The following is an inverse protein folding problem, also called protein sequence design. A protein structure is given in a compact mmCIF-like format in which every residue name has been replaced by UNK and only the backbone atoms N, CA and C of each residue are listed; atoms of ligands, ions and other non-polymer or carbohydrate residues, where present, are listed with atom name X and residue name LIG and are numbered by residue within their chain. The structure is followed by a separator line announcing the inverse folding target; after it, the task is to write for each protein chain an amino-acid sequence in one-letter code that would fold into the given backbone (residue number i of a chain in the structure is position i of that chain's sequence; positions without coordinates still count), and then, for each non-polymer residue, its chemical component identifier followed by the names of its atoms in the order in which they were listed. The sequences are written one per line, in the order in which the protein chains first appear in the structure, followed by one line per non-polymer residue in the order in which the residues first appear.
data_IF_953213887020
#
_entry.id   IF_953213887020
#
_cell.length_a   1.000
_cell.length_b   1.000
_cell.length_c   1.000
_cell.angle_alpha   90.00
_cell.angle_beta   90.00
_cell.angle_gamma   90.00
#
_symmetry.space_group_name_H-M   'P 1'
#
loop_
_entity.id
_entity.type
_entity.pdbx_description
1 polymer ?
#
# COMPACT_ATOMS: atom_id res chain seq x y z
N UNK A 1 -23.62 9.08 -5.42
CA UNK A 1 -23.46 10.51 -5.42
C UNK A 1 -22.41 10.78 -7.00
N UNK A 2 -21.60 9.50 -6.65
CA UNK A 2 -19.94 9.76 -8.21
C UNK A 2 -21.41 9.62 -9.43
N UNK A 3 -21.76 8.44 -9.84
CA UNK A 3 -22.39 8.10 -11.13
C UNK A 3 -23.64 9.34 -10.92
N UNK A 4 -24.20 9.93 -10.12
CA UNK A 4 -24.94 11.11 -10.52
C UNK A 4 -24.99 12.21 -10.82
N UNK A 5 -23.75 12.49 -10.33
CA UNK A 5 -22.75 13.52 -10.55
C UNK A 5 -22.00 13.93 -12.04
N UNK A 6 -21.86 12.98 -12.51
CA UNK A 6 -21.23 12.12 -13.55
C UNK A 6 -22.23 12.71 -14.50
N UNK A 7 -23.26 12.04 -14.77
CA UNK A 7 -24.24 11.56 -15.48
C UNK A 7 -25.01 13.47 -15.50
N UNK A 8 -24.68 13.76 -14.83
CA UNK A 8 -25.62 15.60 -14.93
C UNK A 8 -24.05 16.32 -15.05
N UNK A 9 -23.10 16.35 -15.50
CA UNK A 9 -22.04 16.95 -16.06
C UNK A 9 -22.02 16.69 -17.53
N UNK A 10 -22.30 14.94 -18.11
CA UNK A 10 -22.69 14.56 -19.20
C UNK A 10 -23.70 15.51 -19.67
N UNK A 11 -25.07 15.63 -19.41
CA UNK A 11 -26.03 16.10 -19.43
C UNK A 11 -25.66 17.82 -20.36
N UNK A 12 -24.11 18.43 -19.14
CA UNK A 12 -24.15 19.60 -19.03
C UNK A 12 -23.26 19.73 -20.55
N UNK A 13 -22.45 18.91 -20.54
CA UNK A 13 -21.35 18.95 -22.21
C UNK A 13 -22.08 18.86 -23.02
N UNK A 14 -23.43 17.87 -23.23
CA UNK A 14 -23.96 18.02 -24.39
C UNK A 14 -25.05 18.88 -24.75
N UNK A 15 -25.04 19.78 -24.14
CA UNK A 15 -26.71 20.51 -24.05
C UNK A 15 -26.35 21.26 -25.52
N UNK A 16 -25.42 21.99 -25.79
CA UNK A 16 -25.53 22.78 -27.17
C UNK A 16 -25.37 22.33 -28.32
N UNK A 17 -25.11 21.05 -28.56
CA UNK A 17 -24.70 20.05 -29.37
C UNK A 17 -26.45 19.76 -29.65
N UNK A 18 -26.97 19.17 -28.53
CA UNK A 18 -28.44 18.41 -28.47
C UNK A 18 -29.00 19.23 -28.90
N UNK A 19 -29.22 20.75 -28.52
CA UNK A 19 -30.06 21.90 -28.87
C UNK A 19 -29.78 21.96 -30.30
N UNK A 20 -28.68 22.26 -30.76
CA UNK A 20 -28.41 22.18 -32.13
C UNK A 20 -28.88 21.27 -33.28
N UNK A 21 -28.60 20.23 -32.54
CA UNK A 21 -29.12 18.75 -33.22
C UNK A 21 -30.67 18.81 -33.16
N UNK A 22 -31.28 19.12 -32.23
CA UNK A 22 -32.74 19.13 -32.36
C UNK A 22 -33.44 20.20 -33.37
N UNK A 23 -32.50 21.81 -33.42
CA UNK A 23 -33.06 22.75 -33.92
C UNK A 23 -32.69 22.63 -35.39
N UNK A 24 -32.08 21.60 -36.13
CA UNK A 24 -31.64 21.02 -37.19
C UNK A 24 -32.80 20.20 -37.52
N UNK A 25 -32.77 19.37 -36.85
CA UNK A 25 -34.21 18.21 -37.38
C UNK A 25 -35.34 19.22 -37.09
N UNK A 26 -36.15 20.08 -36.42
CA UNK A 26 -37.39 21.18 -36.90
C UNK A 26 -37.48 21.52 -38.04
N UNK A 27 -36.25 22.29 -38.14
CA UNK A 27 -36.30 22.44 -39.68
C UNK A 27 -36.23 22.13 -40.79
N UNK A 28 -35.81 21.01 -40.70
CA UNK A 28 -36.06 19.90 -41.48
C UNK A 28 -36.83 19.26 -42.16
N UNK A 29 -37.84 19.16 -40.88
CA UNK A 29 -39.65 18.55 -40.77
C UNK A 29 -40.46 20.35 -41.09
N UNK A 30 -39.82 21.41 -40.92
CA UNK A 30 -40.22 22.35 -41.49
C UNK A 30 -40.48 22.27 -43.07
N UNK A 31 -39.09 22.42 -43.50
CA UNK A 31 -38.94 22.17 -45.14
C UNK A 31 -39.82 21.26 -45.64
N UNK A 32 -40.03 19.95 -44.88
CA UNK A 32 -40.51 18.43 -45.60
C UNK A 32 -42.32 19.48 -45.57
N UNK A 33 -42.82 19.95 -44.89
CA UNK A 33 -43.99 20.44 -44.61
C UNK A 33 -44.35 21.85 -45.86
N UNK A 34 -43.29 22.38 -46.36
CA UNK A 34 -43.74 23.06 -47.61
C UNK A 34 -43.94 21.90 -48.57
N UNK A 35 -43.04 21.06 -48.57
CA UNK A 35 -43.14 19.81 -49.85
C UNK A 35 -43.92 18.98 -50.00
N UNK A 36 -45.06 18.82 -48.66
CA UNK A 36 -45.94 17.89 -48.09
C UNK A 36 -46.76 17.21 -49.83
N UNK A 37 -46.94 17.36 -50.42
CA UNK A 37 -47.62 17.17 -51.77
C UNK A 37 -46.75 16.41 -52.52
N UNK A 38 -45.84 15.73 -52.34
CA UNK A 38 -44.75 15.32 -52.74
C UNK A 38 -43.88 14.50 -51.92
N UNK A 39 -44.00 14.35 -50.86
CA UNK A 39 -43.01 13.41 -49.66
C UNK A 39 -44.09 13.40 -48.43
N UNK A 40 -44.32 12.01 -47.92
CA UNK A 40 -45.13 12.08 -47.54
C UNK A 40 -44.40 11.58 -45.68
N UNK A 41 -44.81 11.85 -44.71
CA UNK A 41 -44.04 11.38 -43.59
C UNK A 41 -45.13 11.07 -42.75
N UNK A 42 -45.04 9.90 -42.05
CA UNK A 42 -45.54 9.64 -41.09
C UNK A 42 -45.87 10.39 -39.93
N UNK A 43 -47.06 10.33 -39.42
CA UNK A 43 -47.49 11.20 -38.55
C UNK A 43 -46.77 10.88 -36.60
N UNK A 44 -46.38 9.45 -36.49
CA UNK A 44 -45.63 9.73 -35.81
C UNK A 44 -44.22 9.79 -35.74
N UNK A 45 -43.58 9.83 -36.98
CA UNK A 45 -42.11 11.06 -36.93
C UNK A 45 -42.35 12.15 -36.80
N UNK A 46 -43.10 12.90 -37.14
CA UNK A 46 -43.32 14.07 -37.14
C UNK A 46 -43.28 14.70 -35.57
N UNK A 47 -44.57 13.77 -34.68
CA UNK A 47 -44.59 14.08 -33.78
C UNK A 47 -43.72 13.74 -32.56
N UNK A 48 -42.79 12.58 -32.84
CA UNK A 48 -41.43 12.22 -31.93
C UNK A 48 -40.51 13.74 -32.49
N UNK A 49 -40.39 14.43 -34.07
CA UNK A 49 -39.00 15.50 -34.25
C UNK A 49 -40.04 16.88 -33.27
N UNK A 50 -41.28 17.25 -33.13
CA UNK A 50 -41.43 18.16 -32.76
C UNK A 50 -41.72 17.81 -30.98
N UNK A 51 -41.81 17.06 -30.71
CA UNK A 51 -41.70 16.47 -29.20
C UNK A 51 -39.45 16.58 -28.68
N UNK A 52 -39.05 16.59 -29.87
CA UNK A 52 -37.93 16.23 -29.29
C UNK A 52 -37.01 17.33 -27.97
N UNK A 53 -37.57 18.73 -28.73
CA UNK A 53 -37.08 20.28 -27.99
C UNK A 53 -37.34 20.11 -26.75
N UNK A 54 -38.61 19.67 -26.71
CA UNK A 54 -39.61 19.63 -24.58
C UNK A 54 -39.21 18.47 -23.84
N UNK A 55 -38.60 17.15 -24.90
CA UNK A 55 -38.27 15.98 -24.08
C UNK A 55 -36.59 16.54 -23.57
N UNK A 56 -36.57 17.10 -24.25
CA UNK A 56 -34.75 17.36 -24.21
C UNK A 56 -34.45 18.53 -22.97
N UNK A 57 -35.05 19.52 -22.74
CA UNK A 57 -35.63 20.31 -22.42
C UNK A 57 -35.96 19.86 -20.34
N UNK A 58 -36.96 18.88 -21.10
CA UNK A 58 -37.27 18.31 -19.61
C UNK A 58 -36.50 17.36 -18.82
N UNK A 59 -35.29 16.59 -19.67
CA UNK A 59 -33.90 16.20 -19.08
C UNK A 59 -33.13 16.65 -18.56
N UNK A 60 -32.94 18.49 -19.15
CA UNK A 60 -31.89 19.10 -18.75
C UNK A 60 -32.60 19.84 -17.49
N UNK A 61 -33.78 20.43 -17.23
CA UNK A 61 -34.36 20.82 -16.02
C UNK A 61 -34.65 19.85 -14.94
N UNK A 62 -34.34 18.40 -15.38
CA UNK A 62 -34.75 17.21 -14.06
C UNK A 62 -32.97 17.31 -13.74
N UNK A 63 -32.48 17.34 -14.41
CA UNK A 63 -30.88 17.29 -14.19
C UNK A 63 -29.66 18.92 -13.28
N UNK A 64 -31.34 20.21 -13.67
CA UNK A 64 -30.29 21.12 -12.89
C UNK A 64 -31.13 20.86 -11.56
N UNK A 65 -32.71 20.36 -11.35
CA UNK A 65 -32.87 20.18 -10.25
C UNK A 65 -32.77 19.27 -9.22
N UNK A 66 -31.88 18.37 -9.72
CA UNK A 66 -31.12 17.25 -9.33
C UNK A 66 -29.90 17.52 -8.89
N UNK A 67 -28.98 18.19 -9.47
CA UNK A 67 -27.57 18.64 -9.22
C UNK A 67 -27.94 20.23 -7.74
N UNK A 68 -29.11 20.94 -7.93
CA UNK A 68 -29.27 22.16 -6.93
C UNK A 68 -29.82 21.77 -5.84
N UNK A 69 -30.94 20.07 -5.62
CA UNK A 69 -30.87 19.83 -4.38
C UNK A 69 -29.68 18.77 -4.28
N UNK A 70 -28.49 18.76 -4.65
CA UNK A 70 -27.63 18.32 -3.97
C UNK A 70 -26.57 19.02 -3.61
N UNK A 71 -26.78 20.43 -3.70
CA UNK A 71 -25.78 21.24 -3.57
C UNK A 71 -25.67 21.13 -1.95
N UNK A 72 -26.42 21.20 -0.71
CA UNK A 72 -26.51 21.10 0.66
C UNK A 72 -25.89 19.61 0.75
N UNK A 73 -25.90 18.77 0.06
CA UNK A 73 -25.68 17.45 0.69
C UNK A 73 -24.06 17.15 0.01
N UNK A 74 -23.61 18.09 -1.01
CA UNK A 74 -21.95 18.36 -1.40
C UNK A 74 -21.10 19.19 -0.31
N UNK A 75 -22.45 20.09 0.32
CA UNK A 75 -21.73 20.66 1.42
C UNK A 75 -21.47 19.96 2.22
N UNK A 76 -22.31 19.21 3.52
CA UNK A 76 -22.14 18.67 3.57
C UNK A 76 -20.79 17.38 3.92
N UNK A 77 -20.84 16.70 2.88
CA UNK A 77 -19.85 15.99 2.33
C UNK A 77 -18.32 16.40 2.14
N UNK A 78 -18.14 17.65 1.94
CA UNK A 78 -16.86 18.63 2.02
C UNK A 78 -16.77 18.55 3.54
N UNK A 79 -17.61 19.18 4.47
CA UNK A 79 -17.30 19.39 5.50
C UNK A 79 -16.75 17.87 6.29
N UNK A 80 -17.46 16.63 6.20
CA UNK A 80 -16.82 15.84 6.27
C UNK A 80 -15.64 14.95 5.79
N UNK A 81 -15.29 15.09 4.87
CA UNK A 81 -13.95 15.16 3.83
C UNK A 81 -13.33 15.87 4.72
N UNK A 82 -13.13 16.92 4.97
CA UNK A 82 -12.47 18.01 5.51
C UNK A 82 -12.20 17.49 7.21
N UNK A 83 -13.13 17.39 7.49
CA UNK A 83 -12.69 16.41 9.46
C UNK A 83 -12.03 15.28 8.65
N UNK A 84 -12.55 14.27 7.74
CA UNK A 84 -12.12 13.15 7.81
C UNK A 84 -10.38 12.88 7.40
N UNK A 85 -9.70 14.03 6.58
CA UNK A 85 -8.70 14.29 6.33
C UNK A 85 -7.62 15.11 7.50
N UNK A 86 -8.60 15.69 8.39
CA UNK A 86 -7.87 16.23 9.45
C UNK A 86 -7.39 15.50 10.65
N UNK A 87 -8.37 14.15 10.39
CA UNK A 87 -8.32 13.15 11.83
C UNK A 87 -7.23 12.21 11.26
N UNK A 88 -7.30 12.22 9.80
CA UNK A 88 -6.33 10.86 9.21
C UNK A 88 -5.00 11.61 9.66
N UNK A 89 -4.54 12.99 9.38
CA UNK A 89 -3.22 13.41 9.54
C UNK A 89 -2.82 12.99 11.07
N UNK A 90 -3.45 13.44 12.50
CA UNK A 90 -3.28 12.86 13.45
C UNK A 90 -3.58 11.14 13.71
N UNK A 91 -4.06 10.65 13.20
CA UNK A 91 -3.56 9.10 12.79
C UNK A 91 -2.38 8.51 12.57
N UNK A 92 -1.80 9.30 11.59
CA UNK A 92 -0.57 9.74 11.09
C UNK A 92 0.16 9.97 11.53
N UNK A 93 0.43 10.74 12.58
CA UNK A 93 1.02 11.36 13.39
C UNK A 93 1.15 10.17 14.70
N UNK A 94 0.19 9.56 14.93
CA UNK A 94 0.05 8.55 16.22
C UNK A 94 0.69 7.23 15.91
N UNK A 95 0.28 6.79 14.07
CA UNK A 95 0.74 5.64 14.02
C UNK A 95 2.38 5.48 13.99
N UNK A 96 3.08 6.73 13.38
CA UNK A 96 4.58 7.17 12.95
C UNK A 96 5.21 7.35 15.01
N UNK A 97 4.87 7.73 16.14
CA UNK A 97 5.07 7.82 17.25
C UNK A 97 4.89 6.60 17.60
N UNK A 98 4.40 5.62 17.34
CA UNK A 98 3.59 3.84 18.12
C UNK A 98 4.94 2.99 17.16
N UNK A 99 5.28 3.28 15.98
CA UNK A 99 6.20 2.97 15.45
C UNK A 99 7.47 3.17 16.24
N UNK A 100 8.41 4.50 16.44
CA UNK A 100 9.26 4.54 16.93
C UNK A 100 9.29 4.39 18.52
N UNK A 101 7.98 4.43 19.19
CA UNK A 101 8.60 3.72 20.98
C UNK A 101 8.47 2.54 20.64
N UNK A 102 7.50 1.66 19.98
CA UNK A 102 7.28 0.37 19.83
C UNK A 102 7.09 -0.73 18.79
N UNK A 103 7.92 -0.05 17.81
CA UNK A 103 8.09 -1.04 16.47
C UNK A 103 9.25 -1.76 16.78
N UNK A 104 9.76 -2.32 15.51
CA UNK A 104 10.55 -3.68 15.67
C UNK A 104 11.73 -2.65 15.85
N UNK A 105 12.65 -1.95 16.03
CA UNK A 105 13.55 -1.32 16.03
C UNK A 105 13.46 -0.68 17.51
N UNK A 106 12.20 -0.89 18.47
CA UNK A 106 12.58 -0.47 19.83
C UNK A 106 12.82 -1.47 20.49
N UNK A 107 14.17 -2.07 20.52
CA UNK A 107 14.85 -3.02 21.33
C UNK A 107 14.40 -4.39 21.79
N UNK A 108 12.80 -4.79 21.05
CA UNK A 108 12.69 -6.18 21.62
C UNK A 108 13.56 -6.97 20.81
N UNK A 109 13.27 -8.24 20.88
CA UNK A 109 13.93 -9.47 20.58
C UNK A 109 14.00 -9.70 18.83
N UNK A 110 14.67 -9.94 18.34
CA UNK A 110 15.02 -9.87 16.84
C UNK A 110 13.85 -11.02 16.31
N UNK A 111 13.21 -11.88 17.29
CA UNK A 111 11.89 -12.79 17.17
C UNK A 111 10.73 -11.75 16.91
N UNK A 112 10.84 -11.05 18.06
CA UNK A 112 9.39 -10.30 18.48
C UNK A 112 9.75 -9.29 17.25
N UNK A 113 10.48 -8.69 17.07
CA UNK A 113 10.93 -7.77 15.94
C UNK A 113 10.29 -8.20 14.44
N UNK A 114 10.39 -9.43 14.36
CA UNK A 114 9.84 -9.59 13.13
C UNK A 114 8.38 -10.01 13.16
N UNK A 115 7.58 -10.29 13.77
CA UNK A 115 6.09 -10.33 14.43
C UNK A 115 5.61 -8.44 13.84
N UNK A 116 6.41 -7.85 14.45
CA UNK A 116 6.20 -6.51 15.10
C UNK A 116 6.14 -5.69 13.03
N UNK A 117 7.45 -6.25 12.52
CA UNK A 117 7.31 -5.92 11.43
C UNK A 117 6.07 -5.51 10.42
N UNK A 118 5.95 -7.41 10.41
CA UNK A 118 4.96 -7.75 9.44
C UNK A 118 3.23 -7.05 9.70
N UNK A 119 3.07 -6.55 11.20
CA UNK A 119 2.25 -5.99 11.03
C UNK A 119 2.48 -4.37 11.08
N UNK A 120 3.34 -3.78 11.21
CA UNK A 120 3.55 -2.49 10.57
C UNK A 120 3.54 -2.23 9.09
N UNK A 121 4.12 -3.00 8.30
CA UNK A 121 3.39 -3.38 6.92
C UNK A 121 2.37 -3.15 6.45
N UNK A 122 1.20 -3.86 7.47
CA UNK A 122 0.20 -4.41 6.94
C UNK A 122 -0.53 -2.98 7.54
N UNK A 123 -0.16 -2.62 8.68
CA UNK A 123 -0.79 -1.03 9.16
C UNK A 123 -0.30 0.28 7.89
N UNK A 124 0.37 0.06 7.54
CA UNK A 124 1.16 1.21 6.32
C UNK A 124 0.27 0.77 5.50
N UNK A 125 0.30 -0.46 5.24
CA UNK A 125 -0.60 -0.84 3.49
C UNK A 125 -2.28 -0.09 4.01
N UNK A 126 -2.37 -0.23 5.26
CA UNK A 126 -4.12 0.17 5.64
C UNK A 126 -3.97 1.36 5.40
N UNK A 127 -3.22 2.74 5.80
CA UNK A 127 -3.07 3.78 5.91
C UNK A 127 -2.88 4.44 4.50
N UNK A 128 -2.10 3.54 3.64
CA UNK A 128 -2.10 3.93 2.25
C UNK A 128 -3.57 4.16 1.65
N UNK A 129 -3.99 2.60 1.98
CA UNK A 129 -5.75 2.79 1.15
C UNK A 129 -6.61 3.42 1.12
N UNK A 130 -6.41 4.40 2.69
CA UNK A 130 -7.26 5.30 3.47
C UNK A 130 -6.78 6.72 2.58
N UNK A 131 -5.33 6.92 2.64
CA UNK A 131 -4.98 8.26 2.26
C UNK A 131 -5.48 8.46 1.04
N UNK A 132 -5.47 7.38 -0.02
CA UNK A 132 -6.17 6.91 -1.39
C UNK A 132 -7.17 7.39 -1.42
N UNK A 133 -8.56 6.80 -0.61
CA UNK A 133 -9.87 7.13 -0.25
C UNK A 133 -10.09 8.39 0.11
N UNK A 134 -9.54 9.02 0.50
CA UNK A 134 -9.75 10.53 1.20
C UNK A 134 -8.84 11.66 -0.10
N UNK A 135 -8.12 11.20 -0.39
CA UNK A 135 -7.28 12.25 -1.63
C UNK A 135 -8.28 11.79 -3.04
N UNK A 136 -9.03 10.76 -3.09
CA UNK A 136 -9.87 10.96 -4.34
C UNK A 136 -11.22 11.74 -4.00
N UNK A 137 -11.83 11.77 -2.27
CA UNK A 137 -12.79 12.57 -1.70
C UNK A 137 -12.24 13.91 -2.04
N UNK A 138 -11.22 13.97 -1.85
CA UNK A 138 -10.87 15.73 -1.84
C UNK A 138 -10.85 16.11 -3.14
N UNK A 139 -10.45 15.11 -4.23
CA UNK A 139 -10.08 15.57 -5.95
C UNK A 139 -11.94 15.51 -6.40
N UNK A 140 -12.73 14.49 -6.08
CA UNK A 140 -14.00 14.42 -6.40
C UNK A 140 -14.73 16.37 -6.23
N UNK A 141 -14.46 16.43 -4.95
CA UNK A 141 -15.27 17.47 -4.36
C UNK A 141 -14.40 18.95 -4.90
N UNK A 142 -13.31 18.83 -5.53
CA UNK A 142 -12.36 19.96 -5.88
C UNK A 142 -11.59 20.64 -4.57
N UNK A 143 -11.74 20.35 -3.82
CA UNK A 143 -10.55 20.64 -2.46
C UNK A 143 -9.04 20.30 -2.31
N UNK A 144 -8.50 21.00 -2.16
CA UNK A 144 -6.89 20.81 -2.08
C UNK A 144 -6.74 19.46 -1.31
N UNK A 145 -5.73 18.63 -1.89
CA UNK A 145 -5.53 17.42 -1.73
C UNK A 145 -4.17 17.56 -0.36
N UNK A 146 -4.86 17.01 0.42
CA UNK A 146 -4.14 16.89 1.69
C UNK A 146 -2.93 16.09 1.80
N UNK A 147 -1.40 16.75 2.52
CA UNK A 147 -0.27 16.00 2.48
C UNK A 147 -0.04 15.21 3.99
N UNK A 148 0.04 13.77 3.71
CA UNK A 148 0.70 13.54 5.20
C UNK A 148 2.23 13.12 4.89
N UNK A 149 3.08 14.32 5.79
CA UNK A 149 4.56 14.03 5.77
C UNK A 149 4.69 12.31 6.77
N UNK A 150 4.26 12.55 8.05
CA UNK A 150 4.44 11.53 9.01
C UNK A 150 4.17 10.05 8.50
N UNK A 151 3.12 9.95 7.26
CA UNK A 151 3.32 8.53 6.69
C UNK A 151 4.26 8.21 5.46
N UNK A 152 5.00 9.24 5.00
CA UNK A 152 6.10 9.30 3.97
C UNK A 152 7.22 9.13 5.33
N UNK A 153 7.42 9.56 6.24
CA UNK A 153 8.38 9.17 7.36
C UNK A 153 8.19 8.01 7.68
N UNK A 154 7.46 7.33 7.90
CA UNK A 154 6.44 5.59 8.45
C UNK A 154 7.18 5.11 7.53
N UNK A 155 6.97 5.48 6.10
CA UNK A 155 7.32 4.08 4.92
C UNK A 155 8.76 4.42 4.97
N UNK A 156 9.67 4.98 4.81
CA UNK A 156 10.97 5.43 4.88
C UNK A 156 11.75 4.48 5.58
N UNK A 157 11.61 4.66 7.25
CA UNK A 157 11.59 3.95 8.39
C UNK A 157 11.43 2.97 8.19
N UNK A 158 10.33 2.13 7.94
CA UNK A 158 9.70 1.21 7.64
C UNK A 158 10.68 0.55 6.52
N UNK A 159 11.39 0.62 5.03
CA UNK A 159 11.77 0.35 4.73
C UNK A 159 13.46 -0.29 4.98
N UNK A 160 13.95 0.87 5.85
CA UNK A 160 15.24 0.15 6.84
C UNK A 160 14.93 -0.12 7.59
N UNK A 161 13.94 -0.41 8.74
CA UNK A 161 14.16 -1.61 9.64
C UNK A 161 13.39 -2.96 8.67
N UNK A 162 13.12 -2.86 7.73
CA UNK A 162 12.75 -4.15 6.75
C UNK A 162 14.21 -4.81 6.25
N UNK A 163 14.91 -3.98 5.91
CA UNK A 163 16.27 -4.36 5.44
C UNK A 163 17.05 -4.91 6.56
N UNK A 164 16.81 -4.54 7.43
CA UNK A 164 17.61 -5.01 8.77
C UNK A 164 17.02 -6.52 8.75
N UNK A 165 15.62 -6.81 8.93
CA UNK A 165 15.11 -7.52 9.52
C UNK A 165 15.17 -8.96 7.80
N UNK A 166 15.37 -8.65 7.13
CA UNK A 166 15.62 -9.53 5.83
C UNK A 166 17.13 -9.82 5.87
N UNK A 167 18.34 -9.87 6.83
CA UNK A 167 19.31 -10.20 6.90
C UNK A 167 19.28 -11.38 8.37
N UNK A 168 18.39 -10.65 8.89
CA UNK A 168 18.12 -11.76 10.23
C UNK A 168 16.98 -13.20 9.82
N UNK A 169 15.85 -12.35 8.78
CA UNK A 169 15.63 -14.03 8.32
C UNK A 169 16.56 -14.95 7.14
N UNK A 170 17.44 -14.02 6.75
CA UNK A 170 18.40 -14.64 5.98
C UNK A 170 18.94 -15.43 6.90
N UNK A 171 19.85 -15.43 7.85
CA UNK A 171 20.52 -15.31 8.90
C UNK A 171 19.61 -16.99 9.43
N UNK A 172 18.48 -16.78 9.72
CA UNK A 172 17.76 -17.85 10.43
C UNK A 172 17.40 -19.09 9.48
N UNK A 173 16.86 -18.70 8.43
CA UNK A 173 16.90 -19.80 7.71
C UNK A 173 18.15 -20.54 7.17
N UNK A 174 19.41 -19.61 7.00
CA UNK A 174 20.91 -20.36 7.08
C UNK A 174 21.18 -21.43 7.95
N UNK A 175 20.97 -20.75 9.46
CA UNK A 175 21.11 -21.54 10.60
C UNK A 175 20.25 -22.73 10.84
N UNK A 176 18.66 -22.93 10.06
CA UNK A 176 17.58 -23.81 10.07
C UNK A 176 18.49 -24.45 9.20
N UNK A 177 18.67 -24.55 8.22
CA UNK A 177 18.99 -25.43 6.93
C UNK A 177 20.11 -26.48 6.96
N UNK A 178 21.50 -25.55 7.78
CA UNK A 178 22.25 -26.14 8.53
C UNK A 178 21.89 -27.05 9.87
N UNK A 179 21.46 -26.79 11.04
CA UNK A 179 21.14 -27.23 11.71
C UNK A 179 19.84 -28.68 11.72
N UNK A 180 19.12 -28.57 10.80
CA UNK A 180 18.73 -29.58 10.40
C UNK A 180 19.58 -30.67 9.26
N UNK A 181 20.71 -30.29 8.84
CA UNK A 181 21.07 -31.35 8.26
C UNK A 181 22.12 -32.77 9.16
N UNK A 182 22.25 -33.66 8.50
CA UNK A 182 22.69 -35.06 9.18
C UNK A 182 24.64 -34.35 9.41
N UNK A 183 24.68 -34.63 10.85
CA UNK A 183 25.77 -34.72 10.99
C UNK A 183 27.30 -35.26 10.37
N UNK A 184 26.78 -36.43 9.21
CA UNK A 184 27.49 -36.90 8.06
C UNK A 184 27.41 -36.44 7.35
N UNK A 185 25.97 -35.57 6.58
CA UNK A 185 26.34 -34.89 5.22
C UNK A 185 26.58 -33.40 5.65
N UNK A 186 26.89 -32.66 7.09
CA UNK A 186 27.02 -31.20 7.17
C UNK A 186 28.34 -31.42 6.29
N UNK A 187 28.33 -30.51 5.71
CA UNK A 187 29.59 -29.45 4.70
C UNK A 187 30.33 -28.50 5.57
N UNK A 188 31.34 -28.66 6.29
CA UNK A 188 31.75 -27.89 7.37
C UNK A 188 32.48 -26.38 6.46
N UNK A 189 32.96 -27.12 5.14
CA UNK A 189 33.31 -25.82 4.63
C UNK A 189 32.47 -24.80 3.92
N UNK A 190 31.21 -25.35 3.39
CA UNK A 190 29.99 -24.62 2.78
C UNK A 190 29.43 -23.44 4.39
N UNK A 191 29.53 -24.05 5.20
CA UNK A 191 29.07 -23.77 6.35
C UNK A 191 29.81 -22.59 6.71
N UNK A 192 31.01 -22.49 6.85
CA UNK A 192 32.25 -21.64 7.33
C UNK A 192 31.83 -20.23 6.06
N UNK A 193 32.09 -20.88 4.58
CA UNK A 193 31.62 -19.92 3.98
C UNK A 193 30.50 -18.81 3.70
N UNK A 194 29.47 -19.61 4.57
CA UNK A 194 27.82 -19.09 4.99
C UNK A 194 27.98 -17.95 5.43
N UNK A 195 28.39 -18.51 6.53
CA UNK A 195 28.69 -17.82 7.62
C UNK A 195 29.68 -16.49 7.34
N UNK A 196 31.19 -16.44 6.75
CA UNK A 196 31.61 -15.54 6.03
C UNK A 196 30.41 -14.53 5.76
N UNK A 197 29.71 -14.86 4.59
CA UNK A 197 29.16 -14.00 3.49
C UNK A 197 28.14 -13.39 4.41
N UNK A 198 27.38 -13.84 5.83
CA UNK A 198 26.16 -13.30 6.06
C UNK A 198 27.06 -12.82 7.10
N UNK A 199 28.28 -12.42 7.73
CA UNK A 199 28.66 -11.49 8.88
C UNK A 199 29.43 -10.45 8.00
N UNK A 200 29.96 -10.56 6.49
CA UNK A 200 30.32 -9.28 5.61
C UNK A 200 28.86 -8.78 5.12
N UNK A 201 27.56 -9.52 4.62
CA UNK A 201 26.40 -8.10 4.77
C UNK A 201 26.24 -7.55 6.23
N UNK A 202 26.10 -8.43 7.09
CA UNK A 202 25.54 -7.73 8.30
C UNK A 202 26.96 -6.50 8.52
N UNK A 203 27.76 -6.16 8.25
CA UNK A 203 28.90 -5.56 8.42
C UNK A 203 28.69 -4.20 7.54
N UNK A 204 28.19 -4.49 5.97
CA UNK A 204 28.43 -3.86 5.18
C UNK A 204 26.66 -2.77 5.20
N UNK A 205 26.10 -3.07 6.38
CA UNK A 205 24.24 -2.36 6.50
C UNK A 205 25.09 -1.07 5.90
N UNK A 206 24.17 0.00 5.17
CA UNK A 206 24.35 1.43 4.58
C UNK A 206 25.14 2.07 6.38
N UNK A 207 25.57 3.20 6.61
CA UNK A 207 25.56 4.01 7.56
C UNK A 207 24.77 4.98 8.42
N UNK A 208 24.07 4.98 7.63
CA UNK A 208 22.87 5.80 7.63
C UNK A 208 21.61 5.14 8.69
N UNK A 209 21.92 3.71 8.16
CA UNK A 209 21.16 2.42 9.08
C UNK A 209 21.37 2.37 10.30
N UNK A 210 22.76 2.73 10.50
CA UNK A 210 23.41 2.99 11.97
C UNK A 210 23.19 3.76 12.71
N UNK A 211 22.59 4.72 12.69
CA UNK A 211 22.57 5.91 13.55
C UNK A 211 20.70 5.78 13.85
N UNK A 212 20.52 6.77 14.83
CA UNK A 212 19.06 7.31 14.93
C UNK A 212 18.47 6.17 15.49
N UNK A 213 16.92 5.86 15.29
CA UNK A 213 15.97 4.66 15.66
C UNK A 213 16.38 3.34 15.05
N UNK A 214 17.01 3.20 13.85
CA UNK A 214 17.29 1.44 13.34
C UNK A 214 18.82 1.34 14.42
N UNK A 215 19.86 2.24 14.78
CA UNK A 215 21.19 1.87 15.63
C UNK A 215 21.23 0.70 16.33
N UNK A 216 19.98 0.54 17.33
CA UNK A 216 20.16 -0.56 18.39
C UNK A 216 19.74 -1.76 17.52
N UNK A 217 19.23 -1.45 16.60
CA UNK A 217 18.48 -3.20 15.67
C UNK A 217 20.04 -3.66 15.45
N UNK A 218 20.49 -2.62 14.51
CA UNK A 218 21.93 -2.79 13.56
C UNK A 218 22.53 -3.45 14.40
N UNK A 219 23.08 -3.20 15.48
CA UNK A 219 23.72 -3.38 16.35
C UNK A 219 23.31 -5.21 16.82
N UNK A 220 22.12 -5.15 17.19
CA UNK A 220 21.27 -6.68 17.48
C UNK A 220 21.40 -7.58 16.51
N UNK A 221 21.62 -7.09 15.14
CA UNK A 221 21.38 -8.45 14.20
C UNK A 221 22.99 -8.41 14.06
N UNK A 222 23.88 -7.18 14.01
CA UNK A 222 25.67 -7.57 13.46
C UNK A 222 25.45 -8.90 15.04
N UNK A 223 25.60 -8.24 16.17
CA UNK A 223 26.13 -9.26 16.99
C UNK A 223 25.57 -10.89 16.90
N UNK A 224 23.55 -10.49 16.49
CA UNK A 224 23.55 -12.25 16.76
C UNK A 224 24.25 -13.11 15.16
N UNK A 225 24.64 -12.66 14.15
CA UNK A 225 25.57 -13.08 12.79
C UNK A 225 26.41 -13.12 13.34
N UNK A 226 27.40 -12.10 14.28
CA UNK A 226 28.65 -12.29 14.77
C UNK A 226 29.00 -13.45 15.65
N UNK A 227 28.03 -13.71 16.74
CA UNK A 227 28.16 -14.45 17.44
C UNK A 227 27.80 -16.05 16.87
N UNK A 228 27.36 -16.38 16.03
CA UNK A 228 26.69 -17.34 14.95
C UNK A 228 28.16 -17.53 14.84
N UNK A 229 28.77 -16.81 13.73
CA UNK A 229 30.33 -16.99 13.34
C UNK A 229 31.01 -17.39 14.10
N UNK A 230 31.34 -16.65 15.15
CA UNK A 230 32.41 -17.02 16.17
C UNK A 230 32.16 -18.46 16.83
N UNK A 231 31.09 -19.15 16.74
CA UNK A 231 30.82 -20.12 17.14
C UNK A 231 31.12 -21.69 16.11
N UNK A 232 31.29 -20.89 14.56
CA UNK A 232 31.30 -21.78 13.59
C UNK A 232 32.78 -22.75 13.90
N UNK A 233 34.07 -21.91 14.24
CA UNK A 233 35.41 -22.97 13.90
C UNK A 233 35.05 -24.00 15.48
N UNK A 234 34.44 -23.80 16.10
CA UNK A 234 34.20 -25.31 17.17
C UNK A 234 33.24 -26.24 16.72
N UNK A 235 32.08 -25.69 15.67
CA UNK A 235 31.55 -26.82 14.74
C UNK A 235 32.52 -27.48 13.91
N UNK A 236 33.56 -27.08 13.39
CA UNK A 236 34.28 -27.41 12.19
C UNK A 236 35.25 -28.84 13.06
N UNK A 237 35.75 -28.10 14.27
CA UNK A 237 36.10 -29.12 15.17
C UNK A 237 35.69 -29.70 15.59
N UNK A 238 34.52 -30.40 16.20
CA UNK A 238 34.03 -31.17 16.05
C UNK A 238 33.13 -32.21 15.10
N UNK A 239 33.58 -31.61 13.69
CA UNK A 239 33.16 -32.29 12.57
C UNK A 239 34.42 -33.23 12.11
N UNK A 240 35.72 -33.07 12.79
CA UNK A 240 36.68 -34.20 12.36
C UNK A 240 36.68 -34.98 13.04
N UNK A 241 36.84 -36.02 11.69
CA UNK A 241 37.27 -37.37 11.76
C UNK A 241 37.80 -38.37 13.42
N UNK A 242 38.73 -37.37 13.83
CA UNK A 242 39.34 -37.41 15.22
C UNK A 242 38.36 -37.78 15.96
N UNK A 243 37.06 -37.16 16.31
CA UNK A 243 36.59 -37.12 16.97
C UNK A 243 35.57 -38.63 17.47
N UNK A 244 36.13 -39.28 18.39
CA UNK A 244 35.60 -40.61 18.55
C UNK A 244 34.28 -40.44 19.75
N UNK A 245 33.78 -41.74 19.83
CA UNK A 245 32.48 -41.69 20.63
C UNK A 245 32.66 -41.27 22.30
N UNK A 246 33.99 -41.72 22.81
CA UNK A 246 34.52 -41.12 24.07
C UNK A 246 34.39 -39.41 24.14
N UNK A 247 34.64 -38.81 23.28
CA UNK A 247 34.71 -37.19 23.19
C UNK A 247 33.41 -36.82 23.08
N UNK A 248 32.40 -37.25 22.36
CA UNK A 248 30.96 -36.99 22.73
C UNK A 248 30.20 -36.95 24.11
N UNK A 249 30.91 -38.34 24.82
CA UNK A 249 30.38 -38.39 26.21
C UNK A 249 31.10 -37.52 27.08
N UNK A 250 32.20 -37.26 26.81
CA UNK A 250 32.84 -36.47 27.53
C UNK A 250 31.85 -34.63 27.76
N UNK A 251 31.80 -34.51 26.35
CA UNK A 251 31.33 -33.11 25.99
C UNK A 251 29.68 -33.19 26.51
N UNK A 252 28.42 -34.42 26.53
CA UNK A 252 27.48 -34.60 26.91
C UNK A 252 27.40 -34.16 28.16
N UNK A 253 28.61 -34.55 29.05
CA UNK A 253 28.80 -34.34 30.10
C UNK A 253 29.13 -33.27 30.70
N UNK A 254 30.23 -32.53 29.96
CA UNK A 254 30.10 -31.06 30.38
C UNK A 254 29.24 -30.14 29.93
N UNK A 255 28.42 -29.91 29.12
CA UNK A 255 27.33 -29.70 28.65
C UNK A 255 25.63 -30.17 29.48
N UNK A 256 25.94 -30.84 30.64
CA UNK A 256 24.76 -31.16 31.03
C UNK A 256 23.25 -31.53 29.93
N UNK A 257 23.86 -31.61 28.50
CA UNK A 257 22.76 -32.49 27.47
C UNK A 257 23.01 -33.74 27.09
N UNK A 258 22.15 -34.55 27.25
CA UNK A 258 21.85 -35.54 27.38
C UNK A 258 21.35 -36.15 25.63
#
# INVERSE_FOLDING_TARGET
LKQTLGVISRIRSLKLDTELACDDVLERFRVLDKFSEHVEVPASDRETALALRERWQRVVDAALTKNARLEPIKARFMTVTKGDATAFALETEAALATFTESGPASGVSLEAGLELLEAAKRQLAELGARRDTISQAEMLFGLDVTRYPALGTLSDELERVSFLYDIVTDHYAFVEANSSTLWAALDSTALERGADEMHVRARKVPDDYKTGSTAALAEAVFKEVSSFKASIPLIVKLKNDAMQERHWKKLMKATGIS
#
